data_IF_144993608758
#
_entry.id   IF_144993608758
#
_cell.length_a   1.000
_cell.length_b   1.000
_cell.length_c   1.000
_cell.angle_alpha   90.00
_cell.angle_beta   90.00
_cell.angle_gamma   90.00
#
_symmetry.space_group_name_H-M   'P 1'
#
loop_
_entity.id
_entity.type
_entity.pdbx_description
1 polymer ?
#
# COMPACT_ATOMS: atom_id res chain seq x y z
N UNK A 1 -23.25 -68.15 -30.50
CA UNK A 1 -22.82 -68.04 -28.87
C UNK A 1 -21.70 -66.45 -29.17
N UNK A 2 -21.97 -65.60 -27.61
CA UNK A 2 -21.23 -65.00 -27.60
C UNK A 2 -20.59 -65.32 -26.82
N UNK A 3 -19.16 -64.65 -26.82
CA UNK A 3 -18.16 -64.58 -26.11
C UNK A 3 -18.01 -63.18 -25.93
N UNK A 4 -17.70 -62.43 -24.62
CA UNK A 4 -17.79 -61.22 -24.94
C UNK A 4 -16.72 -60.37 -24.76
N UNK A 5 -15.60 -59.36 -25.15
CA UNK A 5 -13.94 -58.79 -25.81
C UNK A 5 -14.65 -58.44 -24.36
N UNK A 6 -13.21 -58.83 -23.24
CA UNK A 6 -13.11 -57.84 -21.90
C UNK A 6 -12.16 -56.67 -22.38
N UNK A 7 -12.26 -55.48 -22.52
CA UNK A 7 -12.00 -54.53 -22.40
C UNK A 7 -11.15 -54.28 -21.15
N UNK A 8 -9.75 -54.36 -21.38
CA UNK A 8 -9.01 -54.03 -19.91
C UNK A 8 -9.20 -52.47 -20.05
N UNK A 9 -9.96 -52.02 -18.77
CA UNK A 9 -10.17 -50.73 -18.57
C UNK A 9 -8.80 -50.04 -18.54
N UNK A 10 -8.52 -48.93 -19.26
CA UNK A 10 -7.50 -47.95 -19.32
C UNK A 10 -7.96 -47.18 -17.72
N UNK A 11 -7.37 -47.62 -16.66
CA UNK A 11 -7.12 -47.21 -15.48
C UNK A 11 -6.64 -45.81 -15.77
N UNK A 12 -7.14 -44.92 -15.64
CA UNK A 12 -6.69 -43.33 -16.02
C UNK A 12 -5.72 -43.63 -14.97
N UNK A 13 -4.54 -43.39 -14.75
CA UNK A 13 -3.69 -42.96 -13.51
C UNK A 13 -3.51 -41.76 -13.34
N UNK A 14 -4.21 -41.18 -11.73
CA UNK A 14 -3.97 -40.24 -11.27
C UNK A 14 -2.88 -39.66 -11.62
N UNK A 15 -2.87 -38.38 -11.92
CA UNK A 15 -1.69 -37.61 -11.93
C UNK A 15 -0.82 -37.48 -10.88
N UNK A 16 0.69 -38.46 -11.26
CA UNK A 16 1.47 -38.52 -10.26
C UNK A 16 1.73 -37.01 -9.31
N UNK A 17 1.78 -37.40 -8.02
CA UNK A 17 2.12 -36.03 -6.68
C UNK A 17 3.32 -35.30 -7.38
N UNK A 18 3.18 -34.43 -8.02
CA UNK A 18 4.99 -33.45 -8.54
C UNK A 18 5.44 -33.19 -6.71
N UNK A 19 7.10 -34.36 -7.49
CA UNK A 19 7.96 -33.94 -6.14
C UNK A 19 8.51 -32.75 -6.03
N UNK A 20 8.60 -31.82 -4.68
CA UNK A 20 9.52 -31.08 -3.79
C UNK A 20 10.04 -30.41 -5.20
N UNK A 21 11.47 -31.11 -5.42
CA UNK A 21 12.16 -30.63 -6.07
C UNK A 21 11.89 -30.33 -7.43
N UNK A 22 10.86 -30.72 -7.84
CA UNK A 22 10.28 -30.85 -9.48
C UNK A 22 9.57 -29.09 -9.11
N UNK A 23 8.62 -28.83 -8.18
CA UNK A 23 8.30 -27.63 -7.45
C UNK A 23 9.60 -26.62 -7.95
N UNK A 24 10.71 -26.79 -7.26
CA UNK A 24 11.69 -25.85 -6.87
C UNK A 24 12.29 -25.82 -8.26
N UNK A 25 12.56 -26.93 -9.38
CA UNK A 25 13.11 -26.86 -10.55
C UNK A 25 12.23 -25.91 -11.39
N UNK A 26 11.03 -26.08 -11.46
CA UNK A 26 10.19 -25.10 -11.85
C UNK A 26 9.89 -24.20 -11.37
N UNK A 27 10.26 -23.76 -10.40
CA UNK A 27 9.76 -22.27 -9.88
C UNK A 27 10.96 -21.52 -10.76
N UNK A 28 12.46 -22.19 -10.26
CA UNK A 28 13.82 -21.59 -10.82
C UNK A 28 13.75 -21.03 -11.97
N UNK A 29 12.91 -22.43 -13.25
CA UNK A 29 12.75 -21.95 -14.57
C UNK A 29 11.83 -21.19 -14.77
N UNK A 30 10.52 -20.97 -14.09
CA UNK A 30 9.62 -19.84 -14.10
C UNK A 30 10.47 -18.30 -14.17
N UNK A 31 11.08 -18.36 -12.66
CA UNK A 31 11.63 -17.06 -12.50
C UNK A 31 12.53 -16.65 -13.63
N UNK A 32 13.61 -17.94 -13.75
CA UNK A 32 14.41 -17.37 -15.16
C UNK A 32 13.97 -16.93 -16.13
N UNK A 33 12.67 -17.79 -16.74
CA UNK A 33 12.58 -17.06 -17.76
C UNK A 33 11.52 -16.01 -17.80
N UNK A 34 10.73 -15.41 -16.72
CA UNK A 34 10.05 -14.51 -16.54
C UNK A 34 11.41 -13.13 -16.45
N UNK A 35 12.51 -13.30 -15.75
CA UNK A 35 13.47 -12.91 -15.40
C UNK A 35 13.77 -11.92 -16.86
N UNK A 36 14.33 -13.58 -17.89
CA UNK A 36 14.77 -12.96 -19.20
C UNK A 36 13.81 -12.52 -19.86
N UNK A 37 12.51 -11.97 -20.11
CA UNK A 37 11.48 -11.94 -20.85
C UNK A 37 11.32 -10.52 -21.04
N UNK A 38 11.72 -9.65 -19.93
CA UNK A 38 12.12 -8.40 -19.66
C UNK A 38 13.50 -7.69 -19.61
N UNK A 39 13.63 -6.34 -20.42
CA UNK A 39 14.75 -5.94 -20.39
C UNK A 39 15.45 -5.59 -18.80
N UNK A 40 16.50 -5.37 -18.37
CA UNK A 40 17.04 -5.20 -17.15
C UNK A 40 16.56 -4.31 -16.86
N UNK A 41 16.38 -3.29 -17.48
CA UNK A 41 15.63 -1.52 -16.65
C UNK A 41 14.52 -1.62 -16.20
N UNK A 42 13.73 -2.90 -16.67
CA UNK A 42 12.28 -3.04 -15.93
C UNK A 42 12.62 -3.87 -14.50
N UNK A 43 13.61 -4.75 -14.18
CA UNK A 43 13.79 -4.61 -13.40
C UNK A 43 14.96 -3.89 -11.91
N UNK A 44 15.16 -3.01 -12.60
CA UNK A 44 15.93 -2.15 -11.68
C UNK A 44 14.80 -1.09 -11.20
N UNK A 45 13.99 -0.76 -12.22
CA UNK A 45 13.08 0.53 -11.47
C UNK A 45 12.06 -0.82 -10.58
N UNK A 46 11.45 -1.62 -11.21
CA UNK A 46 11.02 -2.46 -10.23
C UNK A 46 11.58 -2.79 -8.42
N UNK A 47 12.95 -2.67 -8.16
CA UNK A 47 13.49 -2.79 -7.42
C UNK A 47 13.73 -1.48 -6.65
N UNK A 48 14.06 -0.46 -7.55
CA UNK A 48 14.18 1.08 -7.00
C UNK A 48 12.84 1.00 -6.96
N UNK A 49 11.83 0.99 -7.35
CA UNK A 49 9.93 1.42 -6.72
C UNK A 49 9.90 0.38 -5.41
N UNK A 50 10.09 -0.68 -5.35
CA UNK A 50 10.05 -1.53 -4.71
C UNK A 50 10.74 -0.88 -3.00
N UNK A 51 12.00 -0.60 -3.11
CA UNK A 51 13.03 -0.17 -2.43
C UNK A 51 12.20 1.51 -1.45
N UNK A 52 11.89 2.12 -2.60
CA UNK A 52 11.20 3.46 -2.67
C UNK A 52 10.03 3.34 -1.70
N UNK A 53 9.01 2.55 -1.74
CA UNK A 53 7.50 2.04 -1.10
C UNK A 53 8.35 1.86 0.32
N UNK A 54 9.02 0.37 0.29
CA UNK A 54 9.40 0.03 1.61
C UNK A 54 10.10 0.85 2.51
N UNK A 55 10.91 1.86 1.94
CA UNK A 55 11.76 2.63 3.05
C UNK A 55 10.74 3.66 3.44
N UNK A 56 9.95 4.37 2.69
CA UNK A 56 9.39 5.69 2.05
C UNK A 56 8.17 6.08 2.80
N UNK A 57 7.36 4.88 2.83
CA UNK A 57 6.32 4.77 3.71
C UNK A 57 5.97 4.50 5.26
N UNK A 58 7.01 3.36 5.68
CA UNK A 58 7.68 3.60 7.08
C UNK A 58 7.86 4.62 7.89
N UNK A 59 8.47 5.64 7.08
CA UNK A 59 9.55 6.88 7.44
C UNK A 59 8.33 7.99 7.28
N UNK A 60 7.51 8.05 6.33
CA UNK A 60 6.47 8.85 6.73
C UNK A 60 5.11 8.77 7.89
N UNK A 61 5.19 7.20 8.27
CA UNK A 61 4.18 6.61 8.72
C UNK A 61 4.81 7.45 10.59
N UNK A 62 6.20 7.20 10.45
CA UNK A 62 7.33 8.08 11.82
C UNK A 62 6.71 9.31 11.88
N UNK A 63 7.26 9.97 10.97
CA UNK A 63 7.37 11.49 10.94
C UNK A 63 5.49 11.92 11.01
N UNK A 64 4.83 11.45 10.71
CA UNK A 64 3.51 11.53 11.23
C UNK A 64 3.18 11.64 12.33
N UNK A 65 3.66 10.14 13.17
CA UNK A 65 3.65 9.77 14.36
C UNK A 65 4.12 11.23 14.91
N UNK A 66 5.33 11.37 14.97
CA UNK A 66 6.30 12.75 15.57
C UNK A 66 5.78 14.20 15.33
N UNK A 67 5.14 14.13 14.26
CA UNK A 67 3.81 15.20 14.25
C UNK A 67 3.18 15.48 15.38
N UNK A 68 2.38 14.32 15.67
CA UNK A 68 1.38 14.53 16.70
C UNK A 68 1.67 14.64 18.25
N UNK A 69 2.82 13.44 18.18
CA UNK A 69 3.72 13.24 19.73
C UNK A 69 4.22 14.66 20.24
N UNK A 70 4.88 15.50 19.18
CA UNK A 70 5.49 16.66 19.33
C UNK A 70 4.58 17.58 19.63
N UNK A 71 3.50 17.53 19.18
CA UNK A 71 2.49 18.88 19.32
C UNK A 71 1.96 19.34 18.29
N UNK A 72 1.64 18.90 16.93
CA UNK A 72 1.37 18.70 16.02
C UNK A 72 -0.30 18.82 16.43
N UNK A 73 -1.67 19.13 15.60
CA UNK A 73 -2.99 18.85 15.98
C UNK A 73 -3.65 18.62 14.91
N UNK A 74 -3.70 19.55 13.55
CA UNK A 74 -4.11 19.44 12.48
C UNK A 74 -4.08 18.32 11.94
N UNK A 75 -5.41 17.41 11.61
CA UNK A 75 -5.46 16.15 10.64
C UNK A 75 -5.34 16.77 9.27
N UNK A 76 -5.61 17.65 9.11
CA UNK A 76 -5.71 17.93 7.74
C UNK A 76 -4.21 19.10 6.98
N UNK A 77 -3.59 19.16 7.94
CA UNK A 77 -2.08 19.72 7.83
C UNK A 77 -1.21 18.22 7.25
N UNK A 78 -0.77 16.78 8.17
CA UNK A 78 -0.60 15.70 7.57
C UNK A 78 -1.71 15.40 6.63
N UNK A 79 -2.62 15.44 6.28
CA UNK A 79 -3.14 14.66 5.28
C UNK A 79 -3.00 16.05 3.80
N UNK A 80 -2.67 16.56 3.78
CA UNK A 80 -1.84 17.88 2.84
C UNK A 80 -0.86 17.72 2.46
N UNK A 81 0.42 17.39 3.72
CA UNK A 81 1.45 16.78 3.22
C UNK A 81 1.84 15.57 2.70
N UNK A 82 0.85 14.79 2.57
CA UNK A 82 0.91 13.56 1.96
C UNK A 82 0.54 13.90 -0.09
N UNK A 83 0.15 14.89 -0.03
CA UNK A 83 0.26 15.30 -1.32
C UNK A 83 0.78 16.62 -1.98
N UNK A 84 1.34 17.52 -1.10
CA UNK A 84 1.51 18.69 -1.06
C UNK A 84 3.52 18.38 -2.22
N UNK A 85 3.93 16.75 -2.29
CA UNK A 85 5.03 16.80 -2.76
C UNK A 85 4.68 16.32 -4.99
N UNK A 86 3.45 16.62 -4.96
CA UNK A 86 2.77 16.76 -6.05
C UNK A 86 3.86 16.89 -7.17
N UNK A 87 4.52 18.40 -7.15
CA UNK A 87 5.54 18.56 -8.23
C UNK A 87 7.08 17.71 -8.51
N UNK A 88 7.26 16.96 -7.27
CA UNK A 88 8.12 16.28 -7.44
C UNK A 88 8.63 15.28 -8.43
N UNK A 89 7.38 14.40 -9.01
CA UNK A 89 7.11 13.43 -9.77
C UNK A 89 7.04 14.54 -11.04
N UNK A 90 6.60 15.73 -11.23
CA UNK A 90 6.28 16.36 -12.46
C UNK A 90 7.32 17.16 -12.68
N UNK A 91 8.72 17.51 -12.20
CA UNK A 91 9.86 17.67 -12.20
C UNK A 91 10.77 16.71 -12.80
N UNK A 92 10.30 15.44 -12.25
CA UNK A 92 11.01 14.04 -13.17
C UNK A 92 10.40 14.00 -14.61
N UNK A 93 9.08 14.52 -14.79
CA UNK A 93 8.44 14.37 -15.77
C UNK A 93 8.44 15.27 -17.12
N UNK A 94 8.48 16.48 -16.60
CA UNK A 94 8.62 17.19 -17.51
C UNK A 94 9.90 17.10 -18.62
N UNK A 95 10.99 17.39 -17.81
CA UNK A 95 11.92 17.00 -18.78
C UNK A 95 12.25 15.79 -19.68
N UNK A 96 11.85 14.58 -18.90
CA UNK A 96 11.56 13.34 -19.79
C UNK A 96 10.56 13.39 -21.22
N UNK A 97 9.60 14.33 -21.01
CA UNK A 97 8.98 15.32 -22.44
C UNK A 97 10.16 15.66 -23.55
N UNK A 98 11.27 16.63 -23.14
CA UNK A 98 11.53 17.50 -23.65
C UNK A 98 12.91 16.25 -24.64
N UNK A 99 13.61 15.38 -23.28
CA UNK A 99 14.74 15.15 -23.81
C UNK A 99 14.60 13.35 -24.40
N UNK A 100 13.94 12.90 -24.18
CA UNK A 100 13.31 11.64 -24.60
C UNK A 100 12.08 12.39 -25.80
N UNK A 101 11.80 13.07 -26.14
CA UNK A 101 10.88 13.62 -27.64
C UNK A 101 9.68 12.61 -26.70
N UNK A 102 9.23 12.50 -25.70
CA UNK A 102 7.75 11.15 -25.79
C UNK A 102 6.86 12.43 -25.23
N UNK A 103 5.86 12.51 -26.25
CA UNK A 103 4.17 13.20 -25.87
C UNK A 103 3.79 12.53 -24.76
N UNK A 104 2.99 13.95 -24.41
CA UNK A 104 2.16 13.46 -23.11
C UNK A 104 0.76 12.46 -23.33
N UNK A 105 0.40 11.95 -22.36
CA UNK A 105 -1.09 10.98 -22.80
C UNK A 105 -1.77 12.26 -23.29
N UNK A 106 -2.64 12.07 -24.55
CA UNK A 106 -3.90 12.79 -24.58
C UNK A 106 -5.21 13.00 -23.36
N UNK A 107 -5.68 13.82 -23.32
CA UNK A 107 -6.33 14.09 -22.06
C UNK A 107 -7.66 13.92 -22.29
N UNK A 108 -8.30 12.78 -22.23
CA UNK A 108 -9.97 12.53 -22.40
C UNK A 108 -10.65 12.82 -20.77
N UNK A 109 -11.96 12.88 -21.22
CA UNK A 109 -12.83 12.95 -20.33
C UNK A 109 -12.81 11.89 -19.34
N UNK A 110 -12.81 10.92 -19.76
CA UNK A 110 -12.72 9.45 -18.99
C UNK A 110 -11.58 9.35 -17.99
N UNK A 111 -10.52 9.81 -18.12
CA UNK A 111 -9.18 9.80 -17.85
C UNK A 111 -9.25 10.91 -16.83
N UNK A 112 -9.71 12.53 -17.31
CA UNK A 112 -9.37 13.17 -16.87
C UNK A 112 -10.72 13.26 -15.22
N UNK A 113 -11.38 12.40 -15.06
CA UNK A 113 -12.95 12.20 -14.54
C UNK A 113 -11.74 10.95 -13.47
N UNK A 114 -11.40 10.05 -14.37
CA UNK A 114 -10.32 8.88 -13.15
C UNK A 114 -9.60 9.50 -12.17
N UNK A 115 -8.86 10.70 -12.58
CA UNK A 115 -7.71 11.05 -12.04
C UNK A 115 -8.53 12.64 -10.87
N UNK A 116 -9.30 12.78 -11.09
CA UNK A 116 -10.31 13.38 -10.15
C UNK A 116 -10.66 12.36 -9.20
N UNK A 117 -11.57 11.36 -9.44
CA UNK A 117 -11.91 10.42 -8.69
C UNK A 117 -10.96 9.67 -8.00
N UNK A 118 -9.87 9.51 -8.40
CA UNK A 118 -8.45 8.93 -7.55
C UNK A 118 -7.82 9.94 -6.21
N UNK A 119 -7.47 11.15 -7.11
CA UNK A 119 -7.19 12.15 -6.18
C UNK A 119 -7.92 12.69 -5.13
N UNK A 120 -9.36 12.49 -5.36
CA UNK A 120 -10.58 12.59 -4.04
C UNK A 120 -10.21 11.48 -3.37
N UNK A 121 -10.71 10.48 -3.42
CA UNK A 121 -10.08 8.82 -2.78
C UNK A 121 -8.83 9.27 -2.47
N UNK A 122 -7.74 9.83 -2.69
CA UNK A 122 -6.26 10.00 -1.98
C UNK A 122 -6.27 10.99 -1.09
N UNK A 123 -6.75 11.42 -1.19
CA UNK A 123 -7.16 13.12 0.02
C UNK A 123 -8.34 12.23 1.24
N UNK A 124 -8.97 11.91 1.16
CA UNK A 124 -9.87 10.82 1.92
C UNK A 124 -9.22 10.01 2.99
N UNK A 125 -8.42 9.55 2.01
CA UNK A 125 -7.30 8.04 2.54
C UNK A 125 -6.46 8.54 3.49
N UNK A 126 -5.63 9.73 2.62
CA UNK A 126 -4.48 10.57 3.63
C UNK A 126 -5.19 11.27 5.14
N UNK A 127 -6.41 11.71 4.99
CA UNK A 127 -7.33 12.06 6.06
C UNK A 127 -7.62 10.68 6.98
N UNK A 128 -7.86 9.72 6.97
CA UNK A 128 -8.83 8.92 7.44
C UNK A 128 -6.92 8.71 8.25
N UNK A 129 -6.21 8.09 7.80
CA UNK A 129 -5.02 7.96 8.33
C UNK A 129 -4.35 9.14 8.55
N UNK A 130 -4.36 9.91 8.89
CA UNK A 130 -4.00 10.88 9.40
C UNK A 130 -4.93 10.87 10.83
N UNK A 131 -6.11 10.83 11.03
CA UNK A 131 -6.88 10.75 12.08
C UNK A 131 -6.14 9.11 12.97
N UNK A 132 -6.08 8.09 12.13
CA UNK A 132 -5.17 7.04 12.85
C UNK A 132 -4.09 7.17 13.53
N UNK A 133 -2.80 8.43 12.91
CA UNK A 133 -1.71 8.14 13.45
C UNK A 133 -1.81 9.45 14.79
N UNK A 134 -2.95 10.35 14.50
CA UNK A 134 -2.85 10.66 15.68
C UNK A 134 -3.58 10.73 17.18
N UNK A 135 -3.85 9.26 17.09
CA UNK A 135 -4.73 8.66 18.32
C UNK A 135 -4.43 7.28 18.69
N UNK A 136 -3.34 7.03 17.46
CA UNK A 136 -2.78 5.02 17.52
C UNK A 136 -1.62 5.37 17.68
N UNK A 137 -0.40 4.64 18.16
CA UNK A 137 0.80 4.23 18.24
C UNK A 137 1.27 3.72 16.71
N UNK A 138 2.27 3.98 15.83
CA UNK A 138 2.57 3.90 14.54
C UNK A 138 2.56 2.56 14.31
N UNK A 139 3.20 1.72 15.69
CA UNK A 139 3.02 0.17 15.21
C UNK A 139 1.78 -0.22 15.24
N UNK A 140 0.98 0.35 16.07
CA UNK A 140 -0.51 -0.31 15.92
C UNK A 140 -1.20 0.21 14.62
N UNK A 141 -0.95 1.25 14.22
CA UNK A 141 -1.71 2.12 12.99
C UNK A 141 -1.22 0.93 11.48
N UNK A 142 0.25 0.57 12.05
CA UNK A 142 0.69 -0.35 11.03
C UNK A 142 0.25 -1.97 11.11
N UNK A 143 -0.10 -2.03 11.98
CA UNK A 143 -0.77 -3.42 12.37
C UNK A 143 -2.19 -3.64 11.58
N UNK A 144 -3.27 -2.64 12.10
CA UNK A 144 -4.25 -1.95 11.38
C UNK A 144 -4.07 -1.62 9.89
N UNK A 145 -3.16 -1.37 9.38
CA UNK A 145 -2.70 -0.60 8.47
C UNK A 145 -2.43 -2.53 7.47
N UNK A 146 -2.31 -3.49 7.77
CA UNK A 146 -2.34 -4.60 6.86
C UNK A 146 -3.46 -5.11 6.64
N UNK A 147 -4.51 -4.96 7.25
CA UNK A 147 -6.11 -4.90 6.59
C UNK A 147 -5.99 -4.26 5.46
N UNK A 148 -5.68 -3.62 4.60
CA UNK A 148 -5.27 -2.97 3.65
C UNK A 148 -5.54 -4.27 2.20
N UNK A 149 -4.79 -5.41 3.08
CA UNK A 149 -4.46 -6.62 1.75
C UNK A 149 -6.12 -7.45 1.96
N UNK A 150 -6.67 -7.55 3.10
CA UNK A 150 -8.16 -8.18 2.95
C UNK A 150 -8.95 -7.23 2.02
N UNK A 151 -8.78 -5.92 1.82
CA UNK A 151 -9.76 -5.34 0.88
C UNK A 151 -9.11 -5.33 -0.26
N UNK A 152 -7.54 -5.25 -0.77
CA UNK A 152 -6.73 -5.36 -1.59
C UNK A 152 -6.99 -6.61 -2.38
N UNK A 153 -7.71 -7.73 -1.87
CA UNK A 153 -7.91 -9.04 -2.40
C UNK A 153 -9.22 -8.84 -3.01
N UNK A 154 -10.26 -8.37 -2.02
CA UNK A 154 -11.68 -8.25 -2.38
C UNK A 154 -11.83 -7.46 -3.59
N UNK A 155 -11.52 -6.13 -3.84
CA UNK A 155 -11.48 -5.08 -4.38
C UNK A 155 -10.56 -5.65 -5.98
N UNK A 156 -9.57 -6.48 -5.72
CA UNK A 156 -9.45 -7.12 -6.89
C UNK A 156 -9.97 -8.15 -7.16
N UNK A 157 -10.80 -9.32 -6.51
CA UNK A 157 -11.61 -10.10 -6.89
C UNK A 157 -12.92 -9.11 -7.79
N UNK A 158 -13.55 -8.24 -7.65
CA UNK A 158 -14.83 -7.29 -7.81
C UNK A 158 -14.36 -6.67 -9.05
N UNK A 159 -12.97 -5.69 -8.51
CA UNK A 159 -12.79 -5.37 -10.22
C UNK A 159 -12.04 -5.44 -11.31
N UNK A 160 -11.65 -5.80 -10.43
CA UNK A 160 -10.13 -6.48 -11.85
C UNK A 160 -10.45 -8.15 -12.18
N UNK A 161 -11.13 -8.92 -11.88
CA UNK A 161 -11.50 -10.59 -11.39
C UNK A 161 -10.67 -11.24 -11.34
N UNK A 162 -9.34 -10.87 -10.85
CA UNK A 162 -8.90 -11.76 -9.71
C UNK A 162 -9.14 -12.98 -9.22
N UNK A 163 -8.82 -13.86 -9.12
CA UNK A 163 -9.05 -15.20 -8.57
C UNK A 163 -8.79 -15.25 -7.21
N UNK A 164 -9.90 -15.68 -6.56
CA UNK A 164 -9.33 -16.09 -4.61
C UNK A 164 -9.51 -17.13 -4.53
N UNK A 165 -7.88 -17.80 -3.65
CA UNK A 165 -7.53 -19.10 -3.63
C UNK A 165 -7.92 -19.04 -2.02
N UNK A 166 -7.88 -20.54 -1.67
CA UNK A 166 -8.10 -21.08 -0.69
C UNK A 166 -6.75 -20.22 0.39
N UNK A 167 -5.79 -20.02 -0.21
CA UNK A 167 -4.49 -19.75 0.63
C UNK A 167 -4.85 -18.09 0.88
N UNK A 168 -5.56 -17.41 -0.03
CA UNK A 168 -5.97 -15.98 0.31
C UNK A 168 -6.87 -16.10 0.97
N UNK A 169 -8.12 -17.03 1.56
CA UNK A 169 -8.90 -16.94 2.06
C UNK A 169 -8.02 -17.33 3.82
N UNK A 170 -7.39 -17.97 3.28
CA UNK A 170 -6.52 -18.33 5.30
C UNK A 170 -6.19 -16.81 5.38
N UNK A 171 -5.37 -16.45 4.60
CA UNK A 171 -4.54 -15.09 4.52
C UNK A 171 -5.82 -13.98 5.48
N UNK A 172 -6.68 -13.59 4.68
CA UNK A 172 -7.52 -12.99 5.66
C UNK A 172 -8.16 -13.26 6.78
N UNK A 173 -8.49 -14.80 6.96
CA UNK A 173 -8.81 -15.35 8.62
C UNK A 173 -7.76 -14.58 9.50
N UNK A 174 -6.37 -15.08 9.15
CA UNK A 174 -5.23 -14.60 9.81
C UNK A 174 -5.29 -12.99 9.93
N UNK A 175 -5.19 -11.90 9.47
CA UNK A 175 -4.81 -10.74 9.59
C UNK A 175 -6.08 -10.24 10.09
N UNK A 176 -7.76 -10.85 9.87
CA UNK A 176 -8.46 -10.80 10.92
C UNK A 176 -8.37 -10.94 12.12
N UNK A 177 -7.93 -12.20 12.42
CA UNK A 177 -7.43 -12.13 13.57
C UNK A 177 -6.78 -11.68 13.90
N UNK A 178 -5.69 -11.44 13.59
CA UNK A 178 -4.41 -10.56 14.27
C UNK A 178 -5.46 -9.28 14.28
N UNK A 179 -5.75 -8.52 13.71
CA UNK A 179 -6.48 -7.15 13.89
C UNK A 179 -7.45 -7.37 15.22
N UNK A 180 -8.29 -8.27 15.31
CA UNK A 180 -8.72 -8.73 16.81
C UNK A 180 -7.98 -8.62 18.12
N UNK A 181 -7.47 -9.43 18.55
CA UNK A 181 -6.05 -9.16 18.78
C UNK A 181 -5.44 -8.18 19.44
N UNK A 182 -5.56 -7.03 18.89
CA UNK A 182 -4.66 -5.42 18.54
C UNK A 182 -6.31 -4.92 19.02
N UNK A 183 -7.22 -5.36 19.00
CA UNK A 183 -8.47 -4.77 19.67
C UNK A 183 -8.39 -4.70 20.93
N UNK A 184 -8.27 -6.17 21.18
CA UNK A 184 -8.43 -6.58 22.92
C UNK A 184 -7.14 -6.07 23.56
N UNK A 185 -6.25 -5.42 22.90
CA UNK A 185 -4.75 -4.54 23.63
C UNK A 185 -4.58 -3.32 23.55
N UNK A 186 -6.03 -2.97 23.81
CA UNK A 186 -6.55 -1.36 24.03
C UNK A 186 -5.75 -0.84 24.71
N UNK A 187 -6.08 -1.30 26.15
CA UNK A 187 -5.17 -0.87 27.68
C UNK A 187 -3.84 -0.71 27.70
N UNK A 188 -2.69 -1.85 27.00
CA UNK A 188 -1.78 -1.77 26.96
C UNK A 188 -0.87 -0.60 25.97
N UNK A 189 -1.66 -0.76 25.28
CA UNK A 189 -0.87 0.23 23.82
C UNK A 189 -1.55 1.39 24.17
N UNK A 190 -2.77 2.50 24.57
CA UNK A 190 -2.85 3.60 24.46
C UNK A 190 -2.18 4.57 25.15
N UNK A 191 -1.47 5.76 24.65
CA UNK A 191 -1.06 6.62 25.21
C UNK A 191 -1.83 7.57 26.52
N UNK A 192 -0.98 7.91 27.62
CA UNK A 192 -2.21 8.10 28.82
C UNK A 192 -2.66 9.15 28.11
N UNK A 193 -2.75 10.14 27.68
CA UNK A 193 -3.65 11.41 27.00
C UNK A 193 -4.66 11.34 25.83
N UNK A 194 -4.59 9.73 25.65
CA UNK A 194 -5.92 9.53 24.62
C UNK A 194 -6.76 8.36 25.56
N UNK A 195 -8.21 9.06 24.96
CA UNK A 195 -9.58 8.52 25.56
C UNK A 195 -9.72 7.35 24.72
N UNK A 196 -10.22 6.19 25.58
CA UNK A 196 -10.89 5.34 25.01
C UNK A 196 -11.11 5.37 23.52
N UNK A 197 -12.55 6.87 23.66
CA UNK A 197 -13.27 7.06 22.27
C UNK A 197 -12.37 7.28 21.44
N UNK A 198 -11.26 8.12 21.95
CA UNK A 198 -10.20 8.44 20.66
C UNK A 198 -9.46 8.00 19.94
N UNK A 199 -8.72 6.43 20.58
CA UNK A 199 -8.22 5.29 20.73
C UNK A 199 -9.13 4.80 19.72
N UNK A 200 -11.01 4.17 19.98
CA UNK A 200 -11.56 3.40 19.00
C UNK A 200 -11.60 3.98 17.48
N UNK A 201 -11.91 5.75 17.82
CA UNK A 201 -11.95 6.16 16.80
C UNK A 201 -10.63 6.33 15.29
N UNK A 202 -9.72 5.90 16.47
CA UNK A 202 -8.17 5.72 15.33
C UNK A 202 -8.09 4.34 15.01
N UNK A 203 -8.89 3.78 15.53
CA UNK A 203 -8.96 2.02 15.06
C UNK A 203 -9.87 2.18 14.11
N UNK A 204 -10.89 2.61 14.23
CA UNK A 204 -12.16 2.71 13.26
C UNK A 204 -11.42 3.61 11.78
N UNK A 205 -10.70 4.77 11.72
CA UNK A 205 -10.37 6.06 11.10
C UNK A 205 -8.84 4.52 9.99
N UNK A 206 -8.69 4.17 10.79
CA UNK A 206 -7.34 3.65 10.22
C UNK A 206 -7.73 2.14 9.39
N UNK A 207 -8.74 1.59 9.53
CA UNK A 207 -9.32 0.44 8.92
C UNK A 207 -9.85 1.02 7.95
N UNK A 208 -10.49 1.99 7.91
CA UNK A 208 -11.34 2.48 6.88
C UNK A 208 -10.05 3.40 5.78
N UNK A 209 -9.19 3.54 6.48
CA UNK A 209 -8.03 4.33 5.15
C UNK A 209 -7.33 3.32 4.66
N UNK A 210 -7.27 1.62 5.39
CA UNK A 210 -6.48 0.69 4.56
C UNK A 210 -7.71 -0.07 3.81
N UNK A 211 -9.56 0.06 4.01
CA UNK A 211 -10.08 -0.07 2.49
C UNK A 211 -10.19 0.67 1.46
N UNK A 212 -9.85 2.25 1.70
CA UNK A 212 -10.30 3.36 0.98
C UNK A 212 -8.54 2.96 -0.13
N UNK A 213 -7.35 2.72 0.48
CA UNK A 213 -6.54 2.60 0.03
C UNK A 213 -6.25 0.99 -0.86
N UNK A 214 -6.63 0.02 -0.66
CA UNK A 214 -6.87 -1.11 -1.28
C UNK A 214 -7.34 -0.96 -2.62
N UNK A 215 -8.94 -0.17 -1.88
CA UNK A 215 -9.73 0.40 -3.49
C UNK A 215 -9.10 1.08 -4.42
N UNK A 216 -8.08 2.28 -3.57
CA UNK A 216 -7.20 3.19 -4.86
C UNK A 216 -5.94 1.88 -5.50
N UNK A 217 -5.79 1.41 -5.10
CA UNK A 217 -5.01 0.33 -5.94
C UNK A 217 -5.58 -0.36 -7.34
N UNK A 218 -6.66 -1.02 -6.74
CA UNK A 218 -7.24 -1.54 -8.00
C UNK A 218 -7.79 -0.62 -9.25
N UNK A 219 -8.19 0.42 -8.35
CA UNK A 219 -9.09 1.51 -9.77
C UNK A 219 -7.76 1.92 -10.38
N UNK A 220 -6.28 2.56 -9.99
CA UNK A 220 -5.07 2.72 -10.55
C UNK A 220 -4.74 2.03 -11.60
N UNK A 221 -5.02 0.70 -10.73
CA UNK A 221 -4.56 -0.67 -11.90
C UNK A 221 -5.30 -0.81 -13.39
N UNK A 222 -6.92 -0.37 -13.10
CA UNK A 222 -7.88 -0.43 -13.87
C UNK A 222 -7.51 0.78 -15.38
N UNK A 223 -7.31 1.97 -14.64
CA UNK A 223 -6.87 2.87 -14.96
C UNK A 223 -5.62 2.72 -15.89
N UNK A 224 -4.64 2.12 -15.51
CA UNK A 224 -3.50 1.47 -16.50
C UNK A 224 -3.69 0.60 -17.74
N UNK A 225 -4.85 -0.31 -16.85
CA UNK A 225 -4.84 -1.06 -18.23
C UNK A 225 -6.01 -0.64 -19.10
N UNK A 226 -7.32 0.05 -18.86
CA UNK A 226 -8.24 0.56 -19.57
C UNK A 226 -8.22 1.60 -20.31
N UNK A 227 -7.32 2.65 -19.96
CA UNK A 227 -7.52 3.93 -19.88
C UNK A 227 -5.83 4.16 -20.85
N UNK A 228 -4.38 4.10 -19.99
CA UNK A 228 -3.32 4.50 -20.43
C UNK A 228 -2.58 3.76 -21.40
N UNK A 229 -2.89 2.46 -21.31
CA UNK A 229 -2.12 0.74 -21.34
C UNK A 229 -0.58 1.09 -21.17
N UNK A 230 -0.76 -0.53 -20.49
CA UNK A 230 1.51 -0.20 -19.84
C UNK A 230 2.57 -0.26 -20.88
N UNK A 231 2.11 0.88 -21.60
CA UNK A 231 2.72 1.03 -22.71
C UNK A 231 4.36 2.01 -22.64
N UNK A 232 4.67 2.46 -21.34
CA UNK A 232 5.42 3.31 -21.43
C UNK A 232 5.49 4.26 -19.62
N UNK A 233 6.73 4.10 -19.18
CA UNK A 233 6.89 4.31 -17.61
C UNK A 233 6.54 5.79 -17.75
N UNK A 234 6.59 6.56 -18.07
CA UNK A 234 6.13 8.09 -18.56
C UNK A 234 4.43 8.05 -17.93
N UNK A 235 3.82 7.23 -18.37
CA UNK A 235 2.54 7.47 -17.84
C UNK A 235 2.16 7.33 -16.66
N UNK A 236 2.92 6.29 -15.83
CA UNK A 236 2.98 6.36 -14.26
C UNK A 236 3.33 7.72 -13.72
N UNK A 237 4.32 8.26 -14.17
CA UNK A 237 4.55 9.87 -13.73
C UNK A 237 3.12 11.00 -13.77
N UNK A 238 2.58 10.57 -15.05
CA UNK A 238 1.33 11.53 -15.47
C UNK A 238 0.05 11.02 -14.57
N UNK A 239 0.02 9.57 -14.00
CA UNK A 239 -0.68 9.41 -12.88
C UNK A 239 -0.68 9.49 -11.53
N UNK A 240 0.49 9.66 -11.24
CA UNK A 240 1.11 10.23 -10.14
C UNK A 240 0.95 11.61 -10.20
N UNK A 241 1.30 12.76 -10.78
CA UNK A 241 0.98 13.80 -11.01
C UNK A 241 -0.37 14.43 -10.52
N UNK A 242 -0.93 13.46 -11.89
CA UNK A 242 -2.51 14.28 -11.62
C UNK A 242 -3.36 13.79 -10.55
N UNK A 243 -3.25 12.56 -9.72
CA UNK A 243 -3.57 11.88 -8.81
C UNK A 243 -3.28 12.94 -7.50
N UNK A 244 -1.93 13.09 -7.18
CA UNK A 244 -1.65 13.54 -6.12
C UNK A 244 -1.95 15.08 -6.00
N UNK A 245 -2.11 15.86 -7.70
CA UNK A 245 -2.20 17.59 -7.87
C UNK A 245 -4.09 17.51 -7.35
N UNK A 246 -4.87 16.63 -7.78
CA UNK A 246 -5.99 16.83 -7.47
C UNK A 246 -6.42 16.41 -6.11
N UNK A 247 -5.53 15.46 -5.43
CA UNK A 247 -5.20 15.06 -4.10
C UNK A 247 -5.29 16.52 -3.18
N UNK A 248 -4.30 17.10 -3.70
CA UNK A 248 -3.54 18.48 -2.89
C UNK A 248 -4.32 19.55 -3.30
N UNK A 249 -5.58 19.58 -4.61
CA UNK A 249 -6.62 20.43 -4.42
C UNK A 249 -7.50 20.58 -3.35
N UNK A 250 -8.28 19.20 -3.29
CA UNK A 250 -8.98 18.86 -2.12
C UNK A 250 -8.93 19.19 -1.01
N UNK A 251 -7.27 18.39 -0.55
CA UNK A 251 -6.78 18.90 1.23
C UNK A 251 -6.71 20.04 1.07
N UNK A 252 -6.31 21.15 0.45
CA UNK A 252 -5.90 22.16 0.56
C UNK A 252 -7.48 22.74 0.65
N UNK A 253 -8.56 22.88 -0.18
CA UNK A 253 -9.49 22.74 0.40
C UNK A 253 -10.17 23.07 1.90
N UNK A 254 -10.01 21.81 2.51
CA UNK A 254 -10.29 21.39 4.03
C UNK A 254 -9.47 22.11 5.06
N UNK A 255 -8.05 22.13 4.08
CA UNK A 255 -6.93 23.23 5.22
C UNK A 255 -7.86 24.68 5.35
N UNK A 256 -7.91 24.98 4.04
CA UNK A 256 -8.85 26.77 4.04
C UNK A 256 -10.26 26.25 5.05
N UNK A 257 -11.17 25.31 4.35
CA UNK A 257 -12.22 25.47 5.23
C UNK A 257 -12.08 25.09 7.08
N UNK A 258 -11.13 24.89 7.36
CA UNK A 258 -10.85 24.26 8.91
C UNK A 258 -9.59 25.16 9.46
N UNK A 259 -9.34 26.46 8.42
CA UNK A 259 -8.42 27.14 8.68
C UNK A 259 -7.32 27.12 9.89
N UNK A 260 -6.71 26.03 9.17
CA UNK A 260 -5.77 25.26 9.38
C UNK A 260 -3.60 25.77 9.18
N UNK A 261 -4.30 26.71 7.74
CA UNK A 261 -2.90 27.31 7.46
C UNK A 261 -2.15 28.64 8.42
N UNK A 262 -3.44 28.95 9.15
CA UNK A 262 -3.29 29.87 10.11
C UNK A 262 -2.86 29.13 11.22
N UNK A 263 -3.06 28.33 11.76
CA UNK A 263 -2.56 27.19 13.16
C UNK A 263 -1.60 26.81 12.63
N UNK A 264 -0.68 26.53 11.91
CA UNK A 264 0.61 26.02 11.16
C UNK A 264 1.78 27.12 11.95
N UNK A 265 1.71 28.24 11.96
CA UNK A 265 2.48 29.15 12.72
C UNK A 265 2.09 28.81 13.88
N UNK A 266 0.76 28.26 14.61
CA UNK A 266 0.90 28.52 16.36
C UNK A 266 1.99 26.95 16.43
N UNK A 267 1.45 25.96 15.95
CA UNK A 267 1.57 24.97 16.05
C UNK A 267 3.41 24.76 16.18
N UNK A 268 3.60 25.38 15.11
CA UNK A 268 5.58 25.72 15.01
C UNK A 268 5.70 26.41 15.93
N UNK A 269 5.15 27.19 16.80
CA UNK A 269 5.90 27.90 17.84
C UNK A 269 5.92 27.29 19.23
N UNK A 270 4.67 26.32 19.15
CA UNK A 270 4.31 25.04 20.53
C UNK A 270 4.70 23.81 20.32
N UNK A 271 5.44 23.62 18.97
CA UNK A 271 6.20 22.07 19.08
C UNK A 271 7.40 21.82 19.65
N UNK A 272 7.85 20.79 20.35
CA UNK A 272 8.27 19.80 21.42
C UNK A 272 10.16 20.73 21.00
N UNK A 273 10.10 20.31 19.50
CA UNK A 273 11.18 20.68 18.52
C UNK A 273 11.69 22.43 18.37
N UNK A 274 11.03 22.92 18.70
CA UNK A 274 10.49 24.38 17.91
C UNK A 274 10.26 24.15 16.39
N UNK A 275 10.00 25.14 15.97
CA UNK A 275 9.62 25.77 14.23
C UNK A 275 10.82 24.88 13.53
N UNK A 276 11.95 24.27 13.46
CA UNK A 276 12.91 23.75 12.87
C UNK A 276 12.92 22.38 12.60
N UNK A 277 12.53 21.59 13.97
CA UNK A 277 11.89 20.49 13.71
C UNK A 277 10.48 20.28 13.15
N UNK A 278 9.55 21.18 13.44
CA UNK A 278 8.30 21.25 12.72
C UNK A 278 8.41 21.44 11.18
N UNK A 279 8.61 22.30 10.72
CA UNK A 279 9.14 22.26 9.43
C UNK A 279 10.22 20.91 8.43
N UNK A 280 11.16 20.60 9.68
CA UNK A 280 11.47 19.56 9.18
C UNK A 280 10.75 18.02 8.96
N UNK A 281 10.02 17.84 9.93
CA UNK A 281 8.95 16.83 9.72
C UNK A 281 7.81 16.68 8.56
N UNK A 282 7.36 18.37 8.65
CA UNK A 282 6.61 18.25 7.33
C UNK A 282 7.08 18.20 5.71
N UNK A 283 8.73 18.70 5.73
CA UNK A 283 9.32 18.57 4.34
C UNK A 283 9.53 16.99 4.15
N UNK A 284 10.05 16.43 5.01
CA UNK A 284 10.35 14.90 5.17
C UNK A 284 9.19 14.16 4.90
N UNK A 285 7.95 14.53 5.76
CA UNK A 285 6.92 14.27 5.37
C UNK A 285 6.56 14.19 3.97
N UNK A 286 6.29 14.99 3.28
CA UNK A 286 6.02 15.64 1.85
C UNK A 286 7.00 14.46 0.99
N UNK A 287 8.08 14.46 1.34
CA UNK A 287 9.32 14.09 0.37
C UNK A 287 9.23 12.31 0.46
N UNK A 288 8.67 12.22 1.90
CA UNK A 288 8.32 10.37 2.10
C UNK A 288 7.22 10.27 1.66
N UNK A 289 6.58 10.45 1.67
CA UNK A 289 4.95 10.21 1.15
C UNK A 289 4.90 10.17 -0.44
N UNK A 290 5.41 11.51 -0.58
CA UNK A 290 5.63 11.25 -2.15
C UNK A 290 6.54 10.20 -2.75
N UNK A 291 7.74 10.13 -2.44
CA UNK A 291 8.18 8.81 -2.85
C UNK A 291 7.87 7.70 -2.39
N UNK A 292 7.01 7.09 -1.48
CA UNK A 292 6.46 5.85 -1.11
C UNK A 292 5.00 5.90 -2.30
N UNK A 293 4.59 6.98 -2.13
CA UNK A 293 3.05 6.71 -3.45
C UNK A 293 3.69 6.13 -4.94
N UNK A 294 5.04 7.06 -5.36
CA UNK A 294 5.26 6.98 -6.43
C UNK A 294 6.08 5.68 -6.56
N UNK A 295 6.48 4.81 -5.64
CA UNK A 295 7.07 3.43 -5.54
C UNK A 295 6.48 2.56 -6.02
N UNK A 296 5.18 3.01 -4.96
CA UNK A 296 3.64 1.97 -5.25
C UNK A 296 3.33 2.02 -6.03
N UNK A 297 3.01 3.01 -6.95
CA UNK A 297 2.48 3.60 -8.43
C UNK A 297 3.07 2.70 -9.41
N UNK A 298 4.41 2.89 -9.39
CA UNK A 298 5.31 2.23 -10.25
C UNK A 298 5.26 0.56 -10.19
N UNK A 299 5.21 0.32 -8.93
CA UNK A 299 5.16 -1.29 -8.92
C UNK A 299 3.56 -1.72 -9.64
N UNK A 300 2.71 -1.01 -8.85
CA UNK A 300 1.38 -1.50 -9.53
C UNK A 300 1.17 -1.91 -11.12
N UNK A 301 2.11 -0.48 -11.83
CA UNK A 301 2.38 -0.75 -13.20
C UNK A 301 3.14 -1.75 -13.57
N UNK A 302 4.16 -1.84 -12.89
CA UNK A 302 5.38 -2.64 -13.58
C UNK A 302 4.95 -4.13 -13.36
N UNK A 303 4.46 -4.78 -12.37
CA UNK A 303 4.19 -5.66 -11.68
C UNK A 303 2.16 -6.01 -12.21
N UNK A 304 1.86 -5.63 -10.68
CA UNK A 304 0.31 -6.12 -10.20
C UNK A 304 0.00 -5.68 -9.32
N UNK A 305 -1.55 -5.09 -8.79
CA UNK A 305 -1.86 -5.25 -7.51
C UNK A 305 -1.71 -6.19 -6.02
N UNK A 306 -1.61 -7.30 -6.80
CA UNK A 306 -1.13 -8.38 -5.61
C UNK A 306 0.31 -8.43 -5.54
N UNK A 307 1.24 -8.06 -6.18
CA UNK A 307 2.66 -8.01 -5.47
C UNK A 307 2.61 -6.50 -4.97
N UNK A 308 1.84 -5.14 -5.12
CA UNK A 308 1.87 -4.02 -4.33
C UNK A 308 1.63 -4.41 -3.09
N UNK A 309 0.15 -5.40 -3.07
CA UNK A 309 0.00 -6.20 -1.73
C UNK A 309 0.95 -6.97 -1.23
N UNK A 310 1.94 -7.39 -1.90
CA UNK A 310 3.01 -8.17 -0.93
C UNK A 310 4.03 -7.34 -0.42
N UNK A 311 4.75 -6.15 -1.14
CA UNK A 311 5.05 -5.13 -0.72
C UNK A 311 4.92 -4.56 0.69
N UNK A 312 3.84 -4.55 0.22
CA UNK A 312 2.98 -3.66 1.88
C UNK A 312 3.18 -4.53 2.76
N UNK A 313 2.77 -6.17 2.82
CA UNK A 313 2.88 -6.64 3.40
C UNK A 313 4.31 -6.79 4.21
N UNK A 314 5.33 -6.48 3.48
CA UNK A 314 6.76 -6.29 4.36
C UNK A 314 6.71 -5.09 4.69
N UNK A 315 6.30 -3.95 4.59
CA UNK A 315 5.97 -2.65 4.93
C UNK A 315 5.61 -2.82 6.15
N UNK A 316 4.78 -3.38 6.60
CA UNK A 316 3.96 -3.40 8.08
C UNK A 316 4.47 -3.96 9.08
N UNK A 317 5.31 -4.69 8.98
CA UNK A 317 6.41 -5.69 9.95
C UNK A 317 7.58 -4.18 10.25
N UNK A 318 8.30 -3.94 9.16
CA UNK A 318 8.74 -2.85 9.03
C UNK A 318 8.81 -1.74 9.59
N UNK A 319 7.43 -1.46 9.33
CA UNK A 319 6.93 0.19 10.71
C UNK A 319 7.14 -0.39 11.56
N UNK A 320 6.85 -1.50 12.33
CA UNK A 320 5.98 -1.52 13.33
C UNK A 320 7.76 -1.45 14.10
N UNK A 321 8.74 -2.24 13.78
CA UNK A 321 10.11 -2.24 14.37
C UNK A 321 10.58 -1.08 14.38
N UNK A 322 10.44 -0.29 13.59
CA UNK A 322 10.82 0.96 13.31
C UNK A 322 10.30 1.34 14.18
N UNK A 323 9.07 1.62 14.11
CA UNK A 323 8.02 2.75 15.49
C UNK A 323 8.65 2.28 16.96
N UNK A 324 8.90 0.65 17.44
CA UNK A 324 9.36 0.32 18.65
C UNK A 324 10.96 0.88 18.53
N UNK A 325 11.90 0.80 17.51
CA UNK A 325 13.02 1.14 18.15
C UNK A 325 13.03 2.71 17.78
N UNK A 326 12.53 3.50 17.01
CA UNK A 326 13.08 5.10 17.32
C UNK A 326 11.98 5.75 17.97
N UNK A 327 10.37 5.10 18.58
CA UNK A 327 9.43 5.94 18.73
C UNK A 327 9.19 5.61 20.37
N UNK A 328 10.10 4.47 20.46
CA UNK A 328 9.95 3.48 21.82
C UNK A 328 8.71 3.31 21.88
N UNK A 329 7.47 3.23 21.00
CA UNK A 329 6.33 2.46 20.95
C UNK A 329 6.41 1.24 21.63
N UNK A 330 5.10 1.38 22.53
CA UNK A 330 4.93 0.76 23.44
C UNK A 330 4.51 -1.48 22.68
N UNK A 331 5.41 -2.04 23.34
CA UNK A 331 5.14 -3.39 22.70
C UNK A 331 4.51 -4.97 23.28
N UNK A 332 3.41 -5.04 23.64
CA UNK A 332 2.74 -6.14 24.26
C UNK A 332 2.82 -7.37 23.84
N UNK A 333 2.52 -8.59 24.86
CA UNK A 333 2.81 -9.82 24.06
C UNK A 333 1.72 -9.86 23.21
N UNK A 334 0.57 -8.95 23.45
CA UNK A 334 -0.73 -8.93 22.16
C UNK A 334 -0.27 -8.69 20.98
N UNK A 335 0.31 -7.67 20.94
CA UNK A 335 1.07 -6.78 19.74
C UNK A 335 2.12 -7.85 19.27
N UNK A 336 2.91 -8.30 19.88
CA UNK A 336 3.71 -9.44 19.21
C UNK A 336 3.50 -10.43 18.67
N UNK A 337 2.47 -11.24 19.01
CA UNK A 337 1.80 -12.19 18.66
C UNK A 337 0.69 -11.56 17.47
N UNK A 338 0.48 -10.50 17.16
CA UNK A 338 -0.62 -10.44 16.12
C UNK A 338 0.44 -9.98 15.00
N UNK A 339 1.46 -9.27 15.65
CA UNK A 339 2.50 -9.36 14.54
C UNK A 339 3.08 -10.64 13.49
N UNK A 340 3.32 -11.44 14.38
CA UNK A 340 3.41 -12.62 14.07
C UNK A 340 2.23 -13.82 13.18
N UNK A 341 1.02 -13.29 13.47
CA UNK A 341 -0.11 -13.71 13.08
C UNK A 341 -0.17 -13.15 11.26
N UNK A 342 -0.05 -11.82 11.49
CA UNK A 342 0.12 -11.15 10.46
C UNK A 342 0.93 -11.58 9.48
N UNK A 343 2.44 -11.73 9.83
CA UNK A 343 3.45 -12.69 9.23
C UNK A 343 2.63 -13.51 8.71
N UNK A 344 2.38 -14.49 9.45
CA UNK A 344 1.41 -15.76 8.68
C UNK A 344 0.67 -15.56 7.67
N UNK A 345 -0.36 -14.46 8.08
CA UNK A 345 -1.62 -14.27 6.82
C UNK A 345 -0.63 -13.97 5.67
N UNK A 346 0.42 -13.08 6.25
CA UNK A 346 1.26 -12.59 4.92
C UNK A 346 1.81 -13.57 3.45
N UNK A 347 2.15 -14.81 4.97
CA UNK A 347 2.91 -16.03 4.03
C UNK A 347 1.70 -16.17 3.15
N UNK A 348 0.41 -16.74 3.90
CA UNK A 348 -0.44 -17.53 2.87
C UNK A 348 -0.60 -16.46 1.91
N UNK A 349 -1.02 -15.84 1.71
CA UNK A 349 -1.03 -14.93 0.41
C UNK A 349 -0.24 -14.92 -0.31
N UNK A 350 1.26 -14.43 -0.03
CA UNK A 350 2.10 -14.62 -0.82
C UNK A 350 2.02 -16.27 -0.90
N UNK A 351 2.10 -17.12 -1.21
CA UNK A 351 1.96 -18.67 -1.20
C UNK A 351 0.63 -19.13 -2.28
N UNK A 352 -0.15 -18.24 -2.29
CA UNK A 352 -1.37 -18.54 -3.14
C UNK A 352 -1.32 -17.88 -4.03
N UNK A 353 -0.60 -16.67 -4.33
CA UNK A 353 -0.43 -15.53 -5.56
C UNK A 353 0.38 -16.10 -6.13
N UNK A 354 1.01 -17.04 -6.06
CA UNK A 354 2.23 -17.76 -6.85
C UNK A 354 1.67 -18.25 -7.75
N UNK A 355 2.40 -18.07 -8.87
CA UNK A 355 1.80 -18.47 -10.16
C UNK A 355 2.31 -19.76 -10.72
N UNK A 356 0.98 -21.03 -10.22
CA UNK A 356 0.97 -22.00 -10.63
C UNK A 356 0.70 -21.70 -12.80
N UNK A 357 1.44 -22.70 -12.94
CA UNK A 357 2.11 -23.10 -14.40
C UNK A 357 0.28 -23.91 -14.88
N UNK A 358 -0.90 -23.65 -15.05
CA UNK A 358 -1.68 -25.13 -15.64
C UNK A 358 -0.64 -25.89 -16.23
N UNK A 359 -0.33 -27.25 -15.72
CA UNK A 359 -0.50 -28.25 -16.67
C UNK A 359 -0.76 -28.11 -17.96
N UNK A 360 -0.55 -27.48 -19.08
CA UNK A 360 -0.76 -28.19 -20.60
C UNK A 360 -0.53 -29.76 -20.58
N UNK A 361 -1.77 -30.21 -20.04
CA UNK A 361 -1.58 -31.75 -20.86
C UNK A 361 -2.59 -31.67 -21.75
#
# INVERSE_FOLDING_TARGET
MQQPLLMSGEEMEAPRPISFQEKIYTYKTAVWNAYKSKPISHWILLTLSSLAMLVAFPASSLLSRVYYSDGGNSKWIISWVAVAGWPIPAFILVPTYFVLGVYPTPLNLNLVLSYVVLGFLSAADNLLYAYGYAYLPASTASLLGSTSLIFSALFGYLLVKNKINASTINAIVLITCAMAIIALDSDSDRYSYVTDSQYMMGFIWNILGSALHGLIFALSELVFIKLLGRRSFHVVLEQQVMVSFFGFVFTTIGLIVNKDFQSMASEAKGFKGGRSEYLSVLIWGVVTFQLGVLGATAVLFLASTVFAGVLNSIRVPLTSIAAVLILSDPMSGFKILSLIITFWGFGSYIYGNYPERKGEL
#
